data_IF_225919390091
#
_entry.id   IF_225919390091
#
_cell.length_a   1.000
_cell.length_b   1.000
_cell.length_c   1.000
_cell.angle_alpha   90.00
_cell.angle_beta   90.00
_cell.angle_gamma   90.00
#
_symmetry.space_group_name_H-M   'P 1'
#
loop_
_entity.id
_entity.type
_entity.pdbx_description
1 polymer ?
#
# COMPACT_ATOMS: atom_id res chain seq x y z
N UNK A 1 3.97 -18.79 16.22
CA UNK A 1 2.86 -17.61 15.81
C UNK A 1 3.13 -16.64 14.67
N UNK A 2 2.52 -16.81 14.18
CA UNK A 2 3.11 -15.96 12.62
C UNK A 2 2.46 -14.47 13.36
N UNK A 3 3.26 -13.78 12.89
CA UNK A 3 2.80 -11.94 12.98
C UNK A 3 2.72 -11.25 11.77
N UNK A 4 3.77 -11.35 10.99
CA UNK A 4 4.54 -10.53 10.14
C UNK A 4 4.21 -11.56 8.84
N UNK A 5 3.66 -11.15 7.55
CA UNK A 5 3.72 -12.03 6.27
C UNK A 5 4.78 -10.94 5.41
N UNK A 6 5.69 -11.40 4.68
CA UNK A 6 5.75 -10.82 3.78
C UNK A 6 6.28 -10.70 2.46
N UNK A 7 5.52 -10.79 1.44
CA UNK A 7 5.45 -11.12 0.02
C UNK A 7 6.58 -10.29 -0.55
N UNK A 8 7.38 -10.92 -2.20
CA UNK A 8 7.73 -9.92 -2.73
C UNK A 8 7.87 -10.33 -4.14
N UNK A 9 8.14 -9.33 -5.14
CA UNK A 9 8.39 -9.70 -6.64
C UNK A 9 7.58 -9.59 -7.25
N UNK A 10 6.79 -8.59 -7.46
CA UNK A 10 5.58 -8.25 -8.03
C UNK A 10 4.02 -8.84 -7.47
N UNK A 11 3.69 -8.01 -6.28
CA UNK A 11 2.52 -8.61 -5.31
C UNK A 11 1.23 -8.08 -6.02
N UNK A 12 -0.03 -8.78 -6.10
CA UNK A 12 -1.04 -8.73 -6.80
C UNK A 12 -2.01 -8.54 -5.28
N UNK A 13 -2.46 -7.59 -5.21
CA UNK A 13 -3.38 -7.67 -4.14
C UNK A 13 -4.80 -7.20 -4.41
N UNK A 14 -6.00 -8.11 -4.28
CA UNK A 14 -7.27 -7.65 -4.52
C UNK A 14 -8.66 -7.80 -4.21
N UNK A 15 -8.48 -6.57 -3.15
CA UNK A 15 -9.63 -7.05 -2.13
C UNK A 15 -10.70 -5.84 -2.09
N UNK A 16 -12.05 -6.06 -1.74
CA UNK A 16 -12.98 -4.91 -1.73
C UNK A 16 -13.01 -4.26 -3.27
N UNK A 17 -13.40 -4.65 -3.77
CA UNK A 17 -12.95 -3.50 -4.91
C UNK A 17 -11.69 -2.64 -5.33
N UNK A 18 -10.75 -2.81 -4.66
CA UNK A 18 -9.64 -2.23 -4.99
C UNK A 18 -8.61 -3.35 -5.40
N UNK A 19 -7.78 -3.00 -6.44
CA UNK A 19 -7.01 -3.56 -6.59
C UNK A 19 -5.11 -3.37 -6.71
N UNK A 20 -4.10 -3.64 -6.00
CA UNK A 20 -2.78 -2.86 -5.65
C UNK A 20 -2.38 -3.70 -5.89
N UNK A 21 -0.85 -3.49 -6.60
CA UNK A 21 0.09 -3.77 -7.12
C UNK A 21 1.55 -3.33 -6.52
N UNK A 22 2.70 -4.10 -6.35
CA UNK A 22 3.33 -3.61 -5.80
C UNK A 22 4.78 -4.50 -5.43
N UNK A 23 6.39 -4.20 -5.62
CA UNK A 23 7.12 -5.10 -5.37
C UNK A 23 6.85 -5.87 -4.25
N UNK A 24 6.88 -5.13 -2.70
CA UNK A 24 6.88 -5.83 -1.46
C UNK A 24 5.85 -5.65 -0.69
N UNK A 25 5.55 -6.38 -0.14
CA UNK A 25 4.31 -6.24 0.77
C UNK A 25 4.17 -7.07 2.17
N UNK A 26 3.89 -6.11 3.08
CA UNK A 26 4.40 -6.87 4.30
C UNK A 26 2.86 -6.56 5.22
N UNK A 27 2.37 -7.59 6.11
CA UNK A 27 1.56 -7.34 6.64
C UNK A 27 2.01 -7.84 7.99
N UNK A 28 1.10 -6.80 8.31
CA UNK A 28 1.81 -7.17 9.82
C UNK A 28 0.82 -7.84 10.59
N UNK A 29 0.00 -8.90 11.01
CA UNK A 29 -0.90 -9.45 12.04
C UNK A 29 -1.65 -8.68 13.38
N UNK A 30 -0.74 -8.32 13.74
CA UNK A 30 -0.87 -8.10 15.55
C UNK A 30 -1.65 -6.58 15.54
N UNK A 31 -1.01 -5.33 14.50
CA UNK A 31 -1.35 -4.04 13.73
C UNK A 31 -2.84 -3.90 13.03
N UNK A 32 -3.18 -5.22 12.79
CA UNK A 32 -4.09 -4.88 10.95
C UNK A 32 -3.38 -3.68 10.34
N UNK A 33 -2.21 -3.78 9.81
CA UNK A 33 -1.57 -2.85 8.97
C UNK A 33 -0.91 -3.43 7.56
N UNK A 34 -0.93 -2.81 6.60
CA UNK A 34 -0.74 -3.63 5.59
C UNK A 34 0.49 -2.98 4.93
N UNK A 35 1.33 -2.83 4.82
CA UNK A 35 2.63 -2.24 4.02
C UNK A 35 2.80 -2.26 2.57
N UNK A 36 2.63 -1.54 1.73
CA UNK A 36 2.80 -1.47 0.19
C UNK A 36 4.09 -1.20 -0.59
N UNK A 37 5.32 -1.49 -0.86
CA UNK A 37 6.24 -0.61 -1.18
C UNK A 37 6.66 -1.73 -2.31
N UNK A 38 7.93 -0.35 -3.15
CA UNK A 38 8.66 -0.88 -4.24
C UNK A 38 7.16 -0.60 -5.53
N UNK A 39 7.33 0.70 -5.54
CA UNK A 39 6.56 1.23 -6.82
C UNK A 39 4.75 1.00 -6.81
N UNK A 40 4.55 0.87 -5.03
CA UNK A 40 2.81 0.32 -4.99
C UNK A 40 1.74 1.52 -5.90
N UNK A 41 0.83 0.91 -6.17
CA UNK A 41 -0.39 1.47 -6.87
C UNK A 41 -1.71 0.86 -6.49
N UNK A 42 -2.52 1.66 -6.24
CA UNK A 42 -3.70 1.31 -5.65
C UNK A 42 -4.53 1.50 -6.73
N UNK A 43 -5.72 1.14 -6.92
CA UNK A 43 -6.54 1.13 -7.75
C UNK A 43 -7.66 0.97 -7.78
N UNK A 44 -8.36 2.43 -7.41
CA UNK A 44 -9.99 1.73 -6.79
C UNK A 44 -11.17 2.91 -7.19
N UNK A 45 -12.10 1.84 -7.54
CA UNK A 45 -13.09 2.66 -8.79
C UNK A 45 -12.89 3.39 -9.82
N UNK A 46 -12.90 4.64 -9.68
CA UNK A 46 -11.74 5.53 -10.46
C UNK A 46 -10.63 6.18 -9.57
N UNK A 47 -10.08 6.17 -8.71
CA UNK A 47 -8.71 6.51 -8.67
C UNK A 47 -7.62 5.63 -8.37
N UNK A 48 -6.96 6.50 -8.59
CA UNK A 48 -5.71 5.65 -8.62
C UNK A 48 -4.61 6.11 -7.30
N UNK A 49 -4.09 5.57 -6.39
CA UNK A 49 -2.82 5.98 -5.60
C UNK A 49 -1.73 5.20 -5.64
N UNK A 50 -0.88 6.25 -5.73
CA UNK A 50 0.37 5.94 -6.26
C UNK A 50 1.84 6.77 -4.81
N UNK A 51 2.58 6.14 -5.00
CA UNK A 51 3.50 6.53 -3.56
C UNK A 51 5.04 5.80 -4.02
N UNK A 52 5.40 6.37 -2.62
CA UNK A 52 6.96 5.11 -2.58
C UNK A 52 6.27 4.30 -1.47
N UNK A 53 5.67 4.60 -0.74
CA UNK A 53 5.27 3.56 0.31
C UNK A 53 2.99 3.86 0.54
N UNK A 54 2.89 3.09 0.63
CA UNK A 54 1.52 2.95 1.25
C UNK A 54 0.87 2.34 2.42
N UNK A 55 0.11 2.52 3.35
CA UNK A 55 0.21 1.79 4.48
C UNK A 55 -1.87 1.68 4.85
N UNK A 56 -1.89 0.85 4.47
CA UNK A 56 -3.62 0.52 5.07
C UNK A 56 -3.71 0.18 6.71
N UNK A 57 -4.53 0.70 7.60
CA UNK A 57 -4.61 0.18 8.83
C UNK A 57 -5.79 0.39 8.81
N UNK A 58 -6.35 -0.55 10.32
CA UNK A 58 -7.23 -0.87 10.52
C UNK A 58 -7.96 -1.40 9.58
N UNK A 59 -7.55 -2.78 9.21
CA UNK A 59 -8.36 -3.36 8.63
C UNK A 59 -8.65 -2.79 7.02
N UNK A 60 -7.91 -2.02 6.49
CA UNK A 60 -8.14 -1.50 5.29
C UNK A 60 -8.63 -0.23 5.41
N UNK A 61 -9.21 0.11 6.22
CA UNK A 61 -10.42 1.39 6.48
C UNK A 61 -9.48 2.99 6.23
N UNK A 62 -7.92 2.76 6.82
CA UNK A 62 -7.36 4.22 6.27
C UNK A 62 -6.67 3.79 5.67
N UNK A 63 -5.72 5.17 5.33
CA UNK A 63 -4.89 4.57 4.55
C UNK A 63 -3.18 6.15 4.37
N UNK A 64 -2.45 5.32 4.22
CA UNK A 64 -1.55 6.90 4.72
C UNK A 64 -0.52 6.54 2.91
N UNK A 65 -0.01 7.64 2.81
CA UNK A 65 0.45 7.38 1.53
C UNK A 65 1.80 8.25 1.85
N UNK A 66 3.11 7.61 1.29
CA UNK A 66 4.41 8.18 2.14
C UNK A 66 5.17 8.23 0.22
N UNK A 67 5.56 9.51 0.52
CA UNK A 67 6.70 10.00 -0.36
C UNK A 67 7.68 10.58 0.07
N UNK A 68 8.72 10.11 0.02
CA UNK A 68 9.73 10.24 0.74
C UNK A 68 10.31 11.64 -0.30
N UNK A 69 10.48 11.81 -1.65
CA UNK A 69 10.94 12.43 -2.47
C UNK A 69 9.65 13.62 -2.87
N UNK A 70 9.40 14.08 -2.47
CA UNK A 70 8.52 15.51 -3.43
C UNK A 70 9.41 16.38 -4.12
N UNK A 71 9.02 16.04 -5.48
CA UNK A 71 9.89 17.01 -6.21
C UNK A 71 9.15 18.65 -6.53
N UNK A 72 8.02 18.97 -5.67
CA UNK A 72 7.77 20.21 -5.44
C UNK A 72 6.66 20.21 -6.32
N UNK A 73 6.14 19.72 -6.63
CA UNK A 73 5.18 20.32 -7.60
C UNK A 73 4.08 19.98 -6.49
N UNK A 74 3.79 20.18 -5.51
CA UNK A 74 2.84 20.21 -4.77
C UNK A 74 2.04 21.54 -5.04
N UNK A 75 1.45 21.63 -5.81
CA UNK A 75 0.79 22.59 -6.13
C UNK A 75 -0.15 22.45 -5.38
N UNK A 76 -0.44 22.92 -4.84
CA UNK A 76 -1.88 22.82 -4.31
C UNK A 76 -1.86 23.69 -4.24
#
# INVERSE_FOLDING_TARGET
KLKTILLKDKVTLIELGRKGVCNELEMDLELDQMTLRGSPKVQMDDDEITGQEIVFTDGGQKVKINNVKVTGQLKK
#
